data_IF_384986813102
#
_entry.id   IF_384986813102
#
_cell.length_a   1.000
_cell.length_b   1.000
_cell.length_c   1.000
_cell.angle_alpha   90.00
_cell.angle_beta   90.00
_cell.angle_gamma   90.00
#
_symmetry.space_group_name_H-M   'P 1'
#
loop_
_entity.id
_entity.type
_entity.pdbx_description
1 polymer ?
#
# COMPACT_ATOMS: atom_id res chain seq x y z
N UNK A 1 8.60 -34.20 26.58
CA UNK A 1 8.41 -32.71 26.96
C UNK A 1 9.81 -32.63 25.36
N UNK A 2 8.90 -32.38 24.10
CA UNK A 2 10.57 -32.04 22.94
C UNK A 2 10.65 -30.38 23.17
N UNK A 3 11.75 -30.74 23.07
CA UNK A 3 12.32 -29.26 22.68
C UNK A 3 12.05 -28.32 21.92
N UNK A 4 10.90 -27.75 21.86
CA UNK A 4 10.93 -26.99 20.66
C UNK A 4 11.84 -25.55 20.68
N UNK A 5 12.82 -25.79 19.44
CA UNK A 5 13.24 -25.07 19.45
C UNK A 5 13.06 -23.73 18.75
N UNK A 6 13.37 -22.92 19.57
CA UNK A 6 12.09 -21.49 19.22
C UNK A 6 13.45 -21.60 18.18
N UNK A 7 13.23 -21.33 16.52
CA UNK A 7 13.36 -20.96 15.40
C UNK A 7 13.47 -19.60 15.34
N UNK A 8 14.11 -18.41 16.05
CA UNK A 8 14.24 -17.53 15.65
C UNK A 8 14.17 -17.25 13.98
N UNK A 9 13.89 -15.81 13.77
CA UNK A 9 14.00 -15.21 12.56
C UNK A 9 15.29 -15.70 11.71
N UNK A 10 16.25 -15.97 12.31
CA UNK A 10 18.13 -15.84 11.61
C UNK A 10 18.40 -17.49 11.39
N UNK A 11 17.28 -18.45 11.66
CA UNK A 11 16.83 -19.95 11.45
C UNK A 11 16.33 -20.11 10.06
N UNK A 12 15.86 -19.11 9.63
CA UNK A 12 15.18 -19.52 8.55
C UNK A 12 15.03 -18.78 7.27
N UNK A 13 15.72 -18.99 6.44
CA UNK A 13 16.62 -18.01 5.19
C UNK A 13 14.94 -17.22 5.01
N UNK A 14 15.66 -16.06 4.46
CA UNK A 14 14.75 -15.14 4.36
C UNK A 14 14.67 -14.85 2.77
N UNK A 15 13.27 -14.53 2.04
CA UNK A 15 13.35 -14.48 0.78
C UNK A 15 13.85 -13.98 0.48
N UNK A 16 14.59 -13.79 -1.23
CA UNK A 16 15.06 -12.45 -1.61
C UNK A 16 14.08 -10.83 -1.93
N UNK A 17 13.09 -11.17 -1.99
CA UNK A 17 12.18 -9.97 -2.01
C UNK A 17 12.00 -9.15 -0.64
N UNK A 18 12.40 -10.08 0.58
CA UNK A 18 12.84 -9.54 1.73
C UNK A 18 14.19 -8.79 2.26
N UNK A 19 15.26 -8.70 1.18
CA UNK A 19 16.41 -8.62 1.89
C UNK A 19 16.12 -7.23 1.86
N UNK A 20 15.94 -6.61 1.25
CA UNK A 20 15.78 -4.51 1.44
C UNK A 20 15.31 -4.53 2.72
N UNK A 21 14.10 -5.07 3.42
CA UNK A 21 13.93 -4.71 4.59
C UNK A 21 14.60 -4.72 5.79
N UNK A 22 15.04 -3.52 6.49
CA UNK A 22 15.68 -3.39 8.05
C UNK A 22 15.43 -4.28 8.94
N UNK A 23 15.87 -4.99 9.86
CA UNK A 23 15.69 -5.67 10.82
C UNK A 23 15.65 -4.90 12.35
N UNK A 24 14.75 -5.46 13.35
CA UNK A 24 14.98 -5.33 14.41
C UNK A 24 16.28 -6.06 15.23
N UNK A 25 16.24 -5.74 16.22
CA UNK A 25 18.04 -6.23 17.05
C UNK A 25 17.58 -8.22 17.30
N UNK A 26 16.41 -8.37 17.07
CA UNK A 26 16.66 -9.74 17.31
C UNK A 26 16.27 -10.47 15.88
N UNK A 27 16.39 -9.59 14.63
CA UNK A 27 16.65 -10.28 13.57
C UNK A 27 15.43 -10.22 12.60
N UNK A 28 14.25 -9.96 13.44
CA UNK A 28 13.27 -9.83 12.80
C UNK A 28 12.73 -8.91 11.18
N UNK A 29 12.72 -9.09 10.61
CA UNK A 29 12.39 -7.94 9.24
C UNK A 29 11.14 -6.33 9.75
N UNK A 30 11.67 -6.04 9.76
CA UNK A 30 10.35 -4.89 9.76
C UNK A 30 9.17 -5.10 8.38
N UNK A 31 8.36 -5.36 8.51
CA UNK A 31 7.47 -5.23 7.47
C UNK A 31 6.49 -4.14 6.95
N UNK A 32 6.20 -4.08 5.63
CA UNK A 32 5.60 -2.81 5.15
C UNK A 32 4.74 -2.61 5.87
N UNK A 33 3.42 -2.95 6.81
CA UNK A 33 2.38 -2.70 7.28
C UNK A 33 2.68 -1.94 8.91
N UNK A 34 4.06 -2.29 9.65
CA UNK A 34 4.59 -2.14 10.88
C UNK A 34 4.95 -0.44 10.32
N UNK A 35 5.14 0.14 11.06
CA UNK A 35 6.13 1.55 11.54
C UNK A 35 7.21 1.42 11.53
N UNK A 36 8.01 2.42 10.81
CA UNK A 36 9.41 2.01 10.02
C UNK A 36 10.27 2.75 11.67
N UNK A 37 9.57 3.34 12.70
CA UNK A 37 10.15 4.37 13.46
C UNK A 37 10.93 2.94 14.89
N UNK A 38 11.86 3.81 15.31
CA UNK A 38 12.59 2.82 16.34
C UNK A 38 11.94 3.14 17.66
N UNK A 39 11.78 2.15 18.62
CA UNK A 39 11.24 0.94 19.01
C UNK A 39 10.23 0.26 17.49
N UNK A 40 10.46 -0.38 16.57
CA UNK A 40 9.21 -1.12 15.99
C UNK A 40 8.01 -1.67 16.78
N UNK A 41 7.15 -1.44 16.62
CA UNK A 41 5.92 -2.39 17.28
C UNK A 41 4.94 -2.98 16.19
N UNK A 42 5.36 -4.38 16.33
CA UNK A 42 4.79 -5.74 15.70
C UNK A 42 3.68 -6.00 15.87
N UNK A 43 3.23 -5.09 16.80
CA UNK A 43 1.36 -5.15 17.73
C UNK A 43 0.60 -4.55 16.77
N UNK A 44 1.06 -3.63 16.41
CA UNK A 44 0.57 -2.60 16.15
C UNK A 44 0.53 -2.34 14.24
N UNK A 45 -0.74 -2.86 13.51
CA UNK A 45 -0.71 -2.79 12.01
C UNK A 45 -1.35 -1.41 11.64
N UNK A 46 0.15 0.11 10.82
CA UNK A 46 -0.71 1.17 10.46
C UNK A 46 -1.69 1.24 9.19
N UNK A 47 -2.58 1.77 9.69
CA UNK A 47 -3.66 1.86 8.34
C UNK A 47 -3.24 3.11 7.33
N UNK A 48 -2.42 3.98 7.81
CA UNK A 48 -1.63 4.90 6.69
C UNK A 48 -0.86 3.87 5.97
N UNK A 49 -0.15 2.96 6.25
CA UNK A 49 0.50 2.31 5.25
C UNK A 49 -0.39 1.20 4.36
N UNK A 50 -0.88 0.79 5.26
CA UNK A 50 -2.49 -0.09 4.43
C UNK A 50 -2.82 0.77 2.99
N UNK A 51 -3.26 1.73 3.36
CA UNK A 51 -3.47 2.72 2.20
C UNK A 51 -2.50 2.71 1.17
N UNK A 52 -1.10 3.13 1.31
CA UNK A 52 -0.08 3.59 0.37
C UNK A 52 0.01 2.14 -0.34
N UNK A 53 0.05 0.56 0.00
CA UNK A 53 0.14 -0.28 0.29
C UNK A 53 -0.99 -0.78 -0.85
N UNK A 54 -2.49 -0.03 -0.47
CA UNK A 54 -4.03 -0.89 -1.51
C UNK A 54 -3.57 0.39 -2.59
N UNK A 55 -2.90 1.55 -2.55
CA UNK A 55 -3.08 2.54 -3.90
C UNK A 55 -1.80 2.29 -4.95
N UNK A 56 -1.11 1.71 -4.40
CA UNK A 56 0.26 1.11 -5.34
C UNK A 56 0.44 -0.38 -5.47
N UNK A 57 -0.55 -1.12 -5.19
CA UNK A 57 -0.68 -2.35 -5.20
C UNK A 57 0.29 -3.14 -4.87
N UNK A 58 0.53 -2.88 -3.54
CA UNK A 58 2.29 -3.90 -2.95
C UNK A 58 1.47 -4.64 -1.94
N UNK A 59 3.04 -5.74 -1.56
CA UNK A 59 2.67 -6.49 -0.54
C UNK A 59 2.87 -5.97 0.50
N UNK A 60 1.67 -6.32 1.31
CA UNK A 60 1.57 -5.90 3.02
C UNK A 60 3.53 -6.37 3.76
N UNK A 61 4.06 -7.35 3.12
CA UNK A 61 5.20 -7.99 4.00
C UNK A 61 6.47 -6.97 3.39
N UNK A 62 6.54 -6.88 2.10
CA UNK A 62 8.25 -6.74 1.73
C UNK A 62 7.83 -5.49 0.78
N UNK A 63 6.26 -4.79 0.74
CA UNK A 63 6.60 -3.25 -0.05
C UNK A 63 6.34 -3.67 -1.82
N UNK A 64 7.07 -4.51 -2.18
CA UNK A 64 7.00 -4.74 -3.41
C UNK A 64 5.72 -5.05 -4.09
N UNK A 65 5.62 -4.60 -5.51
CA UNK A 65 4.51 -5.10 -6.31
C UNK A 65 3.84 -6.06 -6.41
N UNK A 66 2.71 -6.34 -6.52
CA UNK A 66 2.32 -7.72 -6.92
C UNK A 66 2.25 -8.09 -8.52
N UNK A 67 2.63 -7.10 -9.20
CA UNK A 67 2.54 -7.29 -10.82
C UNK A 67 1.59 -8.33 -11.73
N UNK A 68 1.72 -9.61 -11.56
CA UNK A 68 0.77 -10.46 -12.07
C UNK A 68 0.67 -11.79 -11.01
N UNK A 69 1.66 -11.61 -10.02
CA UNK A 69 1.06 -12.82 -9.17
C UNK A 69 -0.01 -12.56 -8.11
N UNK A 70 -0.63 -13.86 -7.46
CA UNK A 70 -1.80 -14.09 -6.79
C UNK A 70 -1.23 -13.13 -5.44
N UNK A 71 -2.16 -12.66 -4.90
CA UNK A 71 -2.90 -11.66 -3.64
C UNK A 71 -3.22 -12.25 -3.03
N UNK A 72 -1.80 -12.74 -1.61
CA UNK A 72 -2.78 -14.13 -0.78
C UNK A 72 -2.87 -13.39 0.46
N UNK A 73 -3.50 -14.14 1.43
CA UNK A 73 -4.24 -13.92 2.34
C UNK A 73 -4.45 -14.88 3.54
N UNK A 74 -3.54 -14.64 4.56
CA UNK A 74 -3.68 -15.40 5.56
C UNK A 74 -4.47 -15.34 6.40
N UNK A 75 -5.15 -16.52 6.71
CA UNK A 75 -6.89 -16.53 7.15
C UNK A 75 -6.72 -18.36 8.18
N UNK A 76 -7.84 -18.57 9.16
CA UNK A 76 -8.04 -19.47 9.87
C UNK A 76 -8.77 -20.58 9.66
N UNK A 77 -9.53 -20.34 8.69
CA UNK A 77 -10.76 -21.13 7.89
C UNK A 77 -9.86 -21.76 6.87
N UNK A 78 -10.66 -22.79 6.12
CA UNK A 78 -10.22 -22.91 4.50
C UNK A 78 -11.78 -22.44 4.14
N UNK A 79 -11.92 -21.87 2.77
CA UNK A 79 -12.77 -21.21 1.82
C UNK A 79 -12.04 -20.80 0.53
N UNK A 80 -13.27 -21.39 -0.33
CA UNK A 80 -12.70 -21.16 -1.90
C UNK A 80 -13.63 -20.03 -2.40
N UNK A 81 -14.00 -19.02 -1.64
CA UNK A 81 -14.80 -18.09 -2.08
C UNK A 81 -14.04 -17.13 -1.81
N UNK A 82 -15.02 -15.71 -2.48
CA UNK A 82 -14.43 -14.20 -2.56
C UNK A 82 -14.77 -13.89 -1.33
N UNK A 83 -13.32 -13.06 -0.30
CA UNK A 83 -13.48 -12.70 1.41
C UNK A 83 -13.55 -11.36 1.03
N UNK A 84 -13.57 -10.81 2.46
CA UNK A 84 -13.24 -9.51 2.98
C UNK A 84 -12.67 -9.85 4.03
N UNK A 85 -11.33 -8.85 4.06
CA UNK A 85 -10.58 -9.12 5.12
C UNK A 85 -10.25 -7.64 5.71
N UNK A 86 -9.57 -7.37 6.71
CA UNK A 86 -8.90 -6.08 7.00
C UNK A 86 -7.10 -6.61 7.10
N UNK A 87 -6.50 -7.28 7.02
CA UNK A 87 -5.60 -7.80 6.26
C UNK A 87 -5.45 -7.14 4.80
N UNK A 88 -4.04 -6.50 5.06
CA UNK A 88 -3.57 -5.97 2.89
C UNK A 88 -2.97 -7.44 2.87
N UNK A 89 -3.46 -7.91 1.69
CA UNK A 89 -2.40 -9.07 0.95
C UNK A 89 -1.04 -9.23 1.04
N UNK A 90 -0.65 -10.61 1.39
CA UNK A 90 0.92 -10.44 0.78
C UNK A 90 1.21 -11.34 -0.33
N UNK A 91 2.69 -11.34 -0.92
CA UNK A 91 3.04 -12.52 -2.00
C UNK A 91 3.22 -13.82 -1.07
N UNK A 92 2.89 -14.81 -2.20
CA UNK A 92 3.06 -16.25 -1.68
C UNK A 92 4.23 -16.67 -0.61
N UNK A 93 5.16 -16.33 -0.73
CA UNK A 93 6.79 -16.71 -0.55
C UNK A 93 6.63 -15.74 1.25
N UNK A 94 6.00 -14.32 0.63
CA UNK A 94 6.44 -13.87 2.06
C UNK A 94 5.33 -14.16 3.02
N UNK A 95 3.87 -14.57 2.89
CA UNK A 95 3.22 -15.28 3.66
C UNK A 95 3.56 -16.40 4.09
N UNK A 96 4.25 -17.25 3.39
CA UNK A 96 4.78 -18.58 4.08
C UNK A 96 5.84 -18.51 4.97
N UNK A 97 6.77 -17.65 4.78
CA UNK A 97 7.77 -17.05 5.46
C UNK A 97 7.25 -16.52 6.51
N UNK A 98 6.50 -15.70 7.31
CA UNK A 98 5.50 -15.33 7.85
C UNK A 98 5.10 -16.32 8.27
N UNK A 99 4.58 -17.30 8.10
CA UNK A 99 4.32 -18.66 8.44
C UNK A 99 5.19 -19.17 9.49
N UNK A 100 6.45 -18.75 8.78
CA UNK A 100 7.51 -19.69 9.63
C UNK A 100 7.54 -18.91 11.03
N UNK A 101 8.03 -17.91 10.50
CA UNK A 101 8.85 -17.07 11.83
C UNK A 101 7.76 -16.15 12.70
N UNK A 102 6.82 -15.78 12.69
CA UNK A 102 6.15 -14.90 13.14
C UNK A 102 5.58 -15.71 14.21
N UNK A 103 5.62 -15.59 15.73
CA UNK A 103 5.32 -16.36 16.84
C UNK A 103 4.01 -16.59 17.02
N UNK A 104 2.83 -15.46 16.71
CA UNK A 104 1.51 -16.19 16.38
C UNK A 104 1.06 -16.81 15.75
N UNK A 105 1.69 -16.93 14.01
CA UNK A 105 1.33 -17.94 12.98
C UNK A 105 2.02 -19.09 12.83
N UNK A 106 3.17 -18.86 13.75
CA UNK A 106 3.85 -20.13 13.71
C UNK A 106 3.07 -21.44 14.49
N UNK A 107 3.04 -20.86 15.89
CA UNK A 107 2.72 -21.62 16.74
C UNK A 107 0.98 -21.76 17.09
N UNK A 108 0.40 -22.81 16.79
CA UNK A 108 -0.76 -23.66 17.23
C UNK A 108 -1.12 -22.96 18.60
N UNK A 109 -2.48 -22.53 18.38
CA UNK A 109 -3.22 -21.66 19.69
C UNK A 109 -2.30 -20.73 20.58
N UNK A 110 -1.30 -20.40 19.99
CA UNK A 110 -0.78 -18.87 20.40
C UNK A 110 -1.66 -17.62 20.82
N UNK A 111 -1.59 -17.13 21.83
CA UNK A 111 -2.51 -16.10 22.39
C UNK A 111 -2.11 -14.67 21.75
N UNK A 112 -2.58 -13.73 21.32
CA UNK A 112 -2.46 -12.63 21.04
C UNK A 112 -2.07 -12.11 22.16
N UNK A 113 -0.51 -11.60 22.65
CA UNK A 113 -0.04 -11.16 23.66
C UNK A 113 -0.55 -9.71 23.41
N UNK A 114 -0.88 -8.67 22.33
CA UNK A 114 -1.07 -7.17 21.96
C UNK A 114 -2.43 -7.51 21.24
N UNK A 115 -3.30 -6.03 21.51
CA UNK A 115 -4.04 -5.44 20.58
C UNK A 115 -5.28 -5.64 21.44
N UNK A 116 -5.80 -4.12 21.20
CA UNK A 116 -7.19 -3.94 21.94
C UNK A 116 -8.39 -4.76 21.05
N UNK A 117 -8.85 -5.33 22.31
CA UNK A 117 -10.37 -6.11 21.57
C UNK A 117 -9.85 -7.58 20.98
N UNK A 118 -8.67 -8.02 20.97
CA UNK A 118 -8.09 -9.70 20.92
C UNK A 118 -6.59 -10.00 21.76
N UNK A 119 -6.87 -9.13 22.61
CA UNK A 119 -5.88 -9.38 23.62
C UNK A 119 -6.38 -10.86 24.71
N UNK A 120 -5.66 -11.95 24.35
CA UNK A 120 -5.39 -13.20 25.24
C UNK A 120 -6.75 -14.07 24.11
N UNK A 121 -7.15 -13.81 23.01
CA UNK A 121 -7.62 -14.53 21.82
C UNK A 121 -6.41 -15.80 21.21
N UNK A 122 -7.46 -16.95 21.66
CA UNK A 122 -6.42 -18.17 21.24
C UNK A 122 -6.25 -18.67 19.45
N UNK A 123 -5.69 -18.60 18.66
CA UNK A 123 -5.64 -18.85 17.81
C UNK A 123 -6.36 -20.44 17.16
N UNK A 124 -7.18 -20.27 16.30
CA UNK A 124 -7.33 -21.82 15.65
C UNK A 124 -5.89 -22.35 15.00
N UNK A 125 -6.08 -23.78 15.93
CA UNK A 125 -4.52 -24.70 14.91
C UNK A 125 -4.01 -24.17 13.55
N UNK A 126 -5.06 -24.69 12.50
CA UNK A 126 -5.41 -24.09 11.10
C UNK A 126 -4.62 -22.81 10.65
N UNK A 127 -3.54 -22.67 9.73
CA UNK A 127 -3.49 -21.95 9.34
C UNK A 127 -3.88 -21.82 7.81
N UNK A 128 -4.22 -21.19 6.85
CA UNK A 128 -4.73 -21.47 5.65
C UNK A 128 -4.25 -19.98 4.85
N UNK A 129 -3.41 -19.81 3.45
CA UNK A 129 -3.40 -18.80 3.29
C UNK A 129 -3.80 -19.32 1.53
N UNK A 130 -4.71 -18.17 1.07
CA UNK A 130 -4.91 -18.40 -0.07
C UNK A 130 -4.95 -17.30 -1.13
N UNK A 131 -5.11 -17.40 -2.45
CA UNK A 131 -4.31 -16.64 -3.42
C UNK A 131 -5.39 -16.48 -4.38
N UNK A 132 -5.44 -15.03 -4.86
CA UNK A 132 -6.85 -14.28 -5.23
C UNK A 132 -6.08 -14.21 -6.39
N UNK A 133 -6.70 -13.57 -7.38
CA UNK A 133 -6.45 -12.53 -8.40
C UNK A 133 -6.07 -11.41 -8.55
N UNK A 134 -6.98 -11.05 -7.87
CA UNK A 134 -7.30 -9.57 -7.65
C UNK A 134 -7.50 -9.23 -6.52
N UNK A 135 -7.08 -7.76 -6.18
CA UNK A 135 -8.22 -7.07 -4.92
C UNK A 135 -9.44 -6.14 -5.34
N UNK A 136 -10.37 -6.57 -5.29
CA UNK A 136 -11.71 -6.13 -6.26
C UNK A 136 -11.92 -4.73 -5.58
N UNK A 137 -11.85 -4.56 -4.36
CA UNK A 137 -12.13 -3.12 -3.85
C UNK A 137 -11.44 -2.86 -2.67
N UNK A 138 -10.85 -1.68 -1.78
CA UNK A 138 -10.48 -1.62 -0.71
C UNK A 138 -11.94 -0.13 -0.70
N UNK A 139 -11.85 -0.61 1.12
CA UNK A 139 -12.72 0.49 1.96
C UNK A 139 -12.69 0.93 3.53
N UNK A 140 -13.12 1.98 4.08
CA UNK A 140 -12.95 2.28 5.33
C UNK A 140 -14.61 1.40 5.75
N UNK A 141 -14.16 0.13 6.45
CA UNK A 141 -15.48 0.34 7.33
C UNK A 141 -15.15 0.29 9.17
N UNK A 142 -16.11 0.34 9.89
CA UNK A 142 -16.10 0.31 11.19
C UNK A 142 -15.22 -1.49 11.68
N UNK A 143 -13.84 -1.52 12.35
CA UNK A 143 -13.52 -2.26 12.61
C UNK A 143 -14.52 -3.38 14.03
N UNK A 144 -14.93 -5.05 13.90
CA UNK A 144 -15.35 -5.42 14.69
C UNK A 144 -14.79 -5.60 16.12
N UNK A 145 -13.54 -5.13 16.43
CA UNK A 145 -12.10 -5.17 17.05
C UNK A 145 -11.84 -3.62 17.35
N UNK A 146 -11.73 -2.72 16.83
CA UNK A 146 -10.74 -1.72 17.34
C UNK A 146 -11.92 -0.81 17.38
N UNK A 147 -11.85 0.50 18.12
CA UNK A 147 -12.92 1.54 18.06
C UNK A 147 -12.98 2.11 16.55
N UNK A 148 -12.26 2.68 15.94
CA UNK A 148 -12.36 3.02 14.95
C UNK A 148 -12.35 2.32 13.52
N UNK A 149 -12.65 2.91 12.46
CA UNK A 149 -12.63 1.90 11.31
C UNK A 149 -11.63 1.57 10.67
N UNK A 150 -11.43 0.80 10.00
CA UNK A 150 -9.81 0.35 9.43
C UNK A 150 -10.34 -0.28 7.66
N UNK A 151 -9.11 -0.50 6.93
CA UNK A 151 -8.96 -0.67 5.68
C UNK A 151 -9.56 -2.40 5.43
N UNK A 152 -10.11 -2.27 4.81
CA UNK A 152 -10.84 -3.89 4.35
C UNK A 152 -10.64 -4.05 2.74
N UNK A 153 -10.15 -5.30 2.92
CA UNK A 153 -9.46 -5.65 1.34
C UNK A 153 -10.97 -6.84 1.01
N UNK A 154 -11.25 -6.21 -0.14
CA UNK A 154 -12.19 -7.28 -0.76
C UNK A 154 -11.38 -8.23 -1.79
N UNK A 155 -11.11 -9.40 -1.55
CA UNK A 155 -10.45 -9.98 -2.36
C UNK A 155 -10.88 -11.09 -3.46
N UNK A 156 -10.58 -11.09 -4.67
CA UNK A 156 -11.70 -11.81 -5.85
C UNK A 156 -10.53 -12.78 -6.26
N UNK A 157 -11.54 -13.84 -7.34
CA UNK A 157 -11.08 -15.22 -8.08
C UNK A 157 -9.88 -15.73 -7.30
N UNK A 158 -11.20 -16.28 -6.05
CA UNK A 158 -10.15 -17.91 -5.90
C UNK A 158 -8.87 -18.42 -6.72
N UNK A 159 -8.14 -19.16 -6.37
CA UNK A 159 -7.34 -19.78 -6.97
C UNK A 159 -6.75 -20.93 -6.82
N UNK A 160 -6.27 -20.77 -5.50
CA UNK A 160 -5.70 -22.10 -5.04
C UNK A 160 -5.67 -21.47 -3.12
N UNK A 161 -4.73 -22.27 -2.08
CA UNK A 161 -4.57 -22.54 -1.12
C UNK A 161 -3.18 -23.09 -0.39
N UNK A 162 -2.84 -22.92 0.49
CA UNK A 162 -1.82 -23.64 1.62
C UNK A 162 -2.69 -23.90 2.23
N UNK A 163 -3.06 -25.51 3.11
CA UNK A 163 -3.43 -25.61 4.32
C UNK A 163 -2.22 -26.15 5.01
N UNK A 164 -1.96 -25.56 6.01
CA UNK A 164 -1.04 -25.91 7.27
C UNK A 164 -1.54 -25.98 8.42
N UNK A 165 -1.25 -27.23 8.92
CA UNK A 165 -1.63 -27.89 10.47
C UNK A 165 -0.87 -28.07 10.93
N UNK A 166 0.66 -27.97 9.93
CA UNK A 166 1.49 -28.10 11.44
C UNK A 166 2.69 -27.18 11.11
N UNK A 167 3.77 -26.94 11.64
CA UNK A 167 5.05 -26.71 11.42
C UNK A 167 5.52 -27.01 10.37
N UNK A 168 5.51 -27.98 10.18
CA UNK A 168 6.28 -29.42 9.22
C UNK A 168 5.82 -28.47 7.84
N UNK A 169 4.10 -29.07 7.71
CA UNK A 169 3.90 -28.05 6.49
C UNK A 169 3.94 -26.81 6.24
N UNK A 170 4.32 -25.49 7.15
CA UNK A 170 4.66 -24.55 6.78
C UNK A 170 5.51 -24.51 5.96
N UNK A 171 6.86 -25.72 6.36
CA UNK A 171 8.01 -25.25 5.77
C UNK A 171 8.31 -26.43 5.00
N UNK A 172 7.98 -27.20 4.37
CA UNK A 172 7.60 -28.02 3.33
C UNK A 172 7.04 -26.67 2.44
N UNK A 173 5.96 -26.25 2.62
CA UNK A 173 5.32 -25.19 1.47
C UNK A 173 6.25 -23.84 1.28
N UNK A 174 6.89 -23.67 2.04
CA UNK A 174 7.82 -22.43 2.19
C UNK A 174 9.37 -22.94 1.72
N UNK A 175 9.72 -24.05 1.35
CA UNK A 175 10.88 -24.66 0.94
C UNK A 175 10.69 -24.63 -0.54
N UNK A 176 9.52 -25.15 -0.97
CA UNK A 176 9.28 -25.30 -2.23
C UNK A 176 8.75 -23.87 -3.07
N UNK A 177 8.22 -22.85 -2.35
CA UNK A 177 8.28 -21.55 -2.77
C UNK A 177 9.49 -20.88 -2.89
N UNK A 178 10.47 -21.30 -2.00
CA UNK A 178 11.93 -20.58 -1.83
C UNK A 178 12.87 -20.83 -3.28
N UNK A 179 12.80 -21.84 -3.27
CA UNK A 179 13.37 -23.17 -4.74
C UNK A 179 13.29 -22.36 -6.00
N UNK A 180 11.63 -21.40 -6.22
CA UNK A 180 11.90 -20.88 -7.22
C UNK A 180 11.72 -19.28 -7.10
N UNK A 181 12.12 -18.71 -6.07
CA UNK A 181 12.50 -17.30 -5.23
C UNK A 181 13.22 -16.54 -6.48
N UNK A 182 12.85 -15.79 -7.00
CA UNK A 182 13.38 -14.39 -8.14
C UNK A 182 12.86 -13.27 -7.12
N UNK A 183 13.96 -12.72 -7.16
CA UNK A 183 14.23 -10.73 -7.02
C UNK A 183 13.21 -10.23 -7.90
N UNK A 184 12.32 -9.56 -7.52
CA UNK A 184 11.06 -9.18 -8.78
C UNK A 184 12.30 -7.71 -8.64
N UNK A 185 12.38 -7.46 -10.23
CA UNK A 185 12.36 -6.72 -11.22
C UNK A 185 11.52 -4.89 -10.91
N UNK A 186 12.40 -4.09 -10.58
CA UNK A 186 11.55 -2.82 -9.98
C UNK A 186 12.22 -1.70 -11.28
N UNK A 187 11.12 -0.98 -11.65
CA UNK A 187 11.53 -0.34 -12.15
C UNK A 187 12.17 1.00 -11.80
N UNK A 188 12.55 2.15 -12.08
CA UNK A 188 13.00 3.38 -11.07
C UNK A 188 11.97 4.24 -10.32
N UNK A 189 10.33 4.07 -10.82
CA UNK A 189 9.29 4.38 -10.09
C UNK A 189 9.04 3.86 -8.72
N UNK A 190 8.93 2.58 -9.25
CA UNK A 190 8.81 1.29 -8.07
C UNK A 190 9.81 0.91 -6.93
N UNK A 191 11.09 0.80 -7.44
CA UNK A 191 12.37 1.45 -6.68
C UNK A 191 12.21 2.10 -5.70
N UNK A 192 12.02 3.43 -5.97
CA UNK A 192 11.48 4.53 -5.49
C UNK A 192 10.28 4.69 -4.18
N UNK A 193 9.26 4.29 -4.42
CA UNK A 193 8.69 4.14 -3.86
C UNK A 193 8.86 3.02 -2.33
N UNK A 194 9.44 2.09 -2.88
CA UNK A 194 9.65 0.77 -2.02
C UNK A 194 10.86 1.40 -0.95
N UNK A 195 11.73 1.92 -1.98
CA UNK A 195 13.13 2.55 -0.71
C UNK A 195 12.22 3.68 0.29
N UNK A 196 11.54 4.85 -0.04
CA UNK A 196 10.50 5.78 0.86
C UNK A 196 9.82 5.02 2.01
N UNK A 197 8.89 3.76 1.17
CA UNK A 197 7.99 3.20 2.22
C UNK A 197 9.25 2.44 3.13
N UNK A 198 9.60 2.05 2.88
CA UNK A 198 10.66 0.73 3.68
C UNK A 198 11.87 1.01 4.47
N UNK A 199 12.49 3.13 4.59
CA UNK A 199 13.50 3.34 5.11
C UNK A 199 12.78 4.28 5.96
N UNK A 200 13.17 4.95 6.79
CA UNK A 200 13.44 5.97 8.10
C UNK A 200 13.44 7.48 7.02
N UNK A 201 12.05 8.11 7.54
CA UNK A 201 12.29 9.84 7.02
C UNK A 201 13.43 10.53 7.71
N UNK A 202 13.71 11.64 6.57
CA UNK A 202 14.81 12.82 7.74
C UNK A 202 14.19 13.06 8.67
N UNK A 203 13.03 13.13 9.04
CA UNK A 203 12.94 13.74 10.60
C UNK A 203 12.39 12.61 11.15
N UNK A 204 12.97 12.70 12.28
CA UNK A 204 12.93 12.30 13.86
C UNK A 204 11.56 12.09 14.35
N UNK A 205 10.75 10.60 14.45
CA UNK A 205 9.44 10.34 14.99
C UNK A 205 8.53 10.16 13.62
N UNK A 206 8.64 10.70 12.52
CA UNK A 206 7.80 10.39 11.65
C UNK A 206 8.15 8.96 10.70
N UNK A 207 6.90 8.41 10.94
CA UNK A 207 6.63 7.21 10.05
C UNK A 207 6.67 7.50 8.52
N UNK A 208 7.57 6.72 7.97
CA UNK A 208 7.45 6.89 6.02
C UNK A 208 5.94 6.61 5.48
N UNK A 209 5.72 5.62 5.92
CA UNK A 209 3.89 5.06 5.77
C UNK A 209 3.48 5.60 5.94
N UNK A 210 3.19 6.79 6.74
CA UNK A 210 2.06 8.13 7.09
C UNK A 210 2.47 9.18 6.08
N UNK A 211 3.59 9.31 6.05
CA UNK A 211 4.08 10.59 4.85
C UNK A 211 3.77 9.67 3.65
N UNK A 212 3.53 8.77 3.36
CA UNK A 212 3.23 8.28 2.67
C UNK A 212 1.87 8.24 1.56
N UNK A 213 1.27 7.62 2.98
CA UNK A 213 -0.02 7.84 2.58
C UNK A 213 -0.82 9.06 2.28
N UNK A 214 0.06 10.42 2.72
CA UNK A 214 -0.30 11.68 2.30
C UNK A 214 -0.11 11.72 0.74
N UNK A 215 0.66 10.90 0.17
CA UNK A 215 1.17 10.64 -1.00
C UNK A 215 0.58 10.17 -1.89
N UNK A 216 -0.30 8.96 -1.44
CA UNK A 216 -1.03 8.08 -1.70
C UNK A 216 -2.32 8.91 -2.24
N UNK A 217 -2.84 9.68 -1.10
CA UNK A 217 -4.08 10.40 -0.82
C UNK A 217 -3.93 11.33 -2.22
N UNK A 218 -3.15 11.27 -2.32
CA UNK A 218 -2.62 13.35 -4.00
C UNK A 218 -2.88 12.08 -5.18
N UNK A 219 -2.50 11.04 -5.09
CA UNK A 219 -2.74 9.82 -6.41
C UNK A 219 -4.07 9.43 -6.47
N UNK A 220 -4.88 9.78 -5.48
CA UNK A 220 -6.12 9.46 -5.91
C UNK A 220 -6.70 8.49 -4.49
N UNK A 221 -6.17 7.95 -3.68
CA UNK A 221 -6.52 7.27 -2.57
C UNK A 221 -7.92 8.01 -1.93
N UNK A 222 -7.53 9.35 -1.46
CA UNK A 222 -8.56 9.99 -1.36
C UNK A 222 -10.09 9.91 -2.09
N UNK A 223 -10.09 9.19 -2.78
CA UNK A 223 -11.14 8.73 -3.30
C UNK A 223 -11.90 7.31 -3.22
N UNK A 224 -11.27 6.92 -2.21
CA UNK A 224 -12.02 5.71 -1.74
C UNK A 224 -12.87 5.65 -0.50
N UNK A 225 -13.87 4.55 -1.01
CA UNK A 225 -14.95 4.79 -0.15
C UNK A 225 -14.49 4.79 1.57
N UNK A 226 -15.31 5.78 2.51
CA UNK A 226 -15.08 5.60 3.90
C UNK A 226 -13.47 5.42 4.42
N UNK A 227 -12.40 6.21 3.46
CA UNK A 227 -11.54 6.27 3.97
C UNK A 227 -11.06 6.84 4.80
N UNK A 228 -12.17 8.59 4.88
CA UNK A 228 -11.97 9.28 5.82
C UNK A 228 -12.73 9.19 7.40
N UNK A 229 -12.84 8.08 7.32
CA UNK A 229 -13.21 7.38 8.78
C UNK A 229 -12.35 6.64 9.13
N UNK A 230 -11.38 6.02 8.78
CA UNK A 230 -10.37 5.29 9.34
C UNK A 230 -9.28 6.03 9.66
N UNK A 231 -9.00 5.00 10.96
CA UNK A 231 -7.63 5.50 12.31
C UNK A 231 -6.53 6.09 11.29
N UNK A 232 -6.78 7.69 11.78
CA UNK A 232 -5.43 8.93 11.07
C UNK A 232 -5.58 9.56 9.95
N UNK A 233 -6.94 9.33 9.04
CA UNK A 233 -7.21 9.59 8.06
C UNK A 233 -7.60 10.64 8.02
N UNK A 234 -8.30 11.58 8.38
CA UNK A 234 -8.99 12.23 9.02
C UNK A 234 -8.08 13.51 8.60
N UNK A 235 -7.12 14.03 9.00
CA UNK A 235 -5.95 14.90 8.67
C UNK A 235 -5.83 15.02 7.08
N UNK A 236 -6.06 14.32 6.15
CA UNK A 236 -5.61 14.25 4.82
C UNK A 236 -7.11 14.88 3.76
N UNK A 237 -8.19 14.90 4.95
CA UNK A 237 -9.06 15.57 4.61
C UNK A 237 -9.19 17.15 4.17
N UNK A 238 -8.63 17.59 4.76
CA UNK A 238 -8.20 18.88 4.36
C UNK A 238 -7.65 19.69 3.65
N UNK A 239 -7.75 20.58 3.53
CA UNK A 239 -6.46 21.46 2.76
C UNK A 239 -5.12 21.40 2.71
N UNK A 240 -3.84 21.39 2.35
CA UNK A 240 -4.11 21.16 0.69
C UNK A 240 -4.16 19.74 0.31
N UNK A 241 -4.39 18.57 0.72
CA UNK A 241 -4.34 17.45 0.44
C UNK A 241 -5.64 17.05 -0.53
N UNK A 242 -6.96 17.51 -0.40
CA UNK A 242 -7.85 17.35 -1.06
C UNK A 242 -8.11 17.86 -2.06
N UNK A 243 -7.24 19.30 -2.26
CA UNK A 243 -7.09 20.27 -3.53
C UNK A 243 -6.26 19.57 -4.41
N UNK A 244 -5.17 19.02 -3.88
CA UNK A 244 -3.75 18.52 -4.57
C UNK A 244 -4.57 17.06 -5.23
N UNK A 245 -4.88 16.38 -4.45
CA UNK A 245 -5.98 14.91 -5.27
C UNK A 245 -6.80 15.19 -6.41
N UNK A 246 -7.26 16.13 -6.38
CA UNK A 246 -8.33 16.69 -6.93
C UNK A 246 -7.98 17.22 -8.40
N UNK A 247 -7.10 18.00 -8.23
CA UNK A 247 -5.76 18.63 -9.51
C UNK A 247 -5.24 17.41 -9.99
N UNK A 248 -5.03 16.24 -9.30
CA UNK A 248 -4.30 15.00 -9.70
C UNK A 248 -5.58 14.29 -10.58
N UNK A 249 -6.19 14.79 -10.26
CA UNK A 249 -7.32 13.75 -11.21
C UNK A 249 -6.83 14.00 -13.52
N UNK A 250 -6.44 15.58 -13.30
CA UNK A 250 -6.14 16.03 -14.89
C UNK A 250 -4.30 15.98 -15.11
N UNK A 251 -4.13 15.03 -15.95
CA UNK A 251 -2.66 14.39 -16.56
C UNK A 251 -1.71 15.50 -16.33
N UNK A 252 -1.87 16.83 -16.67
CA UNK A 252 -0.99 17.84 -17.00
C UNK A 252 -0.53 18.37 -15.52
N UNK A 253 -1.50 18.06 -14.71
CA UNK A 253 -1.39 18.55 -13.33
C UNK A 253 -0.42 17.52 -12.46
N UNK A 254 -0.65 16.00 -13.39
CA UNK A 254 0.19 14.79 -12.24
C UNK A 254 1.69 15.28 -13.39
N UNK A 255 1.63 15.54 -14.19
CA UNK A 255 3.49 15.96 -14.75
C UNK A 255 4.27 16.76 -13.80
N UNK A 256 2.86 17.97 -13.84
CA UNK A 256 3.80 19.34 -12.91
C UNK A 256 4.05 18.92 -11.53
N UNK A 257 2.96 18.24 -11.11
CA UNK A 257 3.37 17.23 -9.65
C UNK A 257 4.86 16.54 -9.52
N UNK A 258 5.19 15.79 -10.40
CA UNK A 258 5.90 14.94 -10.72
C UNK A 258 7.22 15.60 -11.11
N UNK A 259 7.36 17.02 -11.25
CA UNK A 259 8.29 17.63 -12.19
C UNK A 259 8.50 18.67 -11.19
N UNK A 260 7.94 19.41 -10.06
CA UNK A 260 8.15 20.50 -9.40
C UNK A 260 7.77 20.38 -7.98
N UNK A 261 7.06 19.25 -7.66
CA UNK A 261 6.52 18.84 -6.00
C UNK A 261 8.25 18.80 -5.16
N UNK A 262 8.13 20.15 -4.15
CA UNK A 262 8.85 20.13 -3.19
C UNK A 262 9.15 18.62 -2.07
N UNK A 263 7.94 18.43 -1.87
CA UNK A 263 7.99 16.91 -1.13
C UNK A 263 8.26 15.68 -2.03
N UNK A 264 9.17 15.29 -1.53
CA UNK A 264 9.87 14.07 -2.09
C UNK A 264 9.01 12.94 -2.63
N UNK A 265 7.96 12.35 -1.50
CA UNK A 265 7.31 11.56 -1.64
C UNK A 265 6.00 11.66 -2.62
N UNK A 266 5.30 13.04 -2.84
CA UNK A 266 4.31 13.04 -3.60
C UNK A 266 5.00 13.38 -4.82
N UNK A 267 6.43 13.67 -5.31
CA UNK A 267 6.92 13.37 -6.41
C UNK A 267 7.22 12.18 -7.12
N UNK A 268 7.54 11.45 -6.07
CA UNK A 268 7.83 9.88 -6.31
C UNK A 268 6.41 9.14 -7.05
N UNK A 269 5.34 9.11 -5.64
CA UNK A 269 3.97 9.01 -6.02
C UNK A 269 3.68 9.27 -7.58
N UNK A 270 3.81 10.89 -7.92
CA UNK A 270 3.27 11.03 -9.18
C UNK A 270 3.90 11.07 -10.56
N UNK A 271 5.83 10.42 -10.06
CA UNK A 271 6.44 9.89 -11.15
C UNK A 271 5.56 8.50 -11.54
N UNK A 272 5.34 7.46 -10.52
CA UNK A 272 4.86 6.28 -10.57
C UNK A 272 3.35 6.34 -11.09
N UNK A 273 2.57 7.56 -11.27
CA UNK A 273 1.51 7.55 -11.60
C UNK A 273 1.65 7.28 -12.87
N UNK A 274 2.43 8.50 -13.71
CA UNK A 274 3.13 9.13 -14.63
C UNK A 274 3.71 7.77 -15.38
N UNK A 275 4.24 6.80 -15.07
CA UNK A 275 5.18 5.91 -15.76
C UNK A 275 4.15 5.02 -15.99
N UNK A 276 2.88 4.66 -15.21
CA UNK A 276 2.05 3.76 -15.50
C UNK A 276 1.21 3.17 -17.00
N UNK A 277 1.57 2.75 -17.60
CA UNK A 277 0.48 2.63 -18.86
C UNK A 277 -1.07 2.04 -18.00
N UNK A 278 -1.01 1.33 -17.26
CA UNK A 278 -2.42 0.47 -16.23
C UNK A 278 -2.28 0.83 -15.16
N UNK A 279 -3.66 1.18 -14.31
CA UNK A 279 -3.42 1.41 -13.07
C UNK A 279 -3.70 0.30 -12.64
N UNK A 280 -3.41 -0.24 -10.94
CA UNK A 280 -3.71 -1.13 -10.39
C UNK A 280 -5.67 -1.05 -10.27
N UNK A 281 -6.43 -2.09 -10.22
CA UNK A 281 -8.00 -2.14 -10.18
C UNK A 281 -8.43 -0.73 -9.45
N UNK A 282 -8.31 -1.26 -8.42
CA UNK A 282 -8.62 -0.06 -6.95
C UNK A 282 -8.49 1.24 -7.46
N UNK A 283 -6.72 1.59 -7.71
CA UNK A 283 -6.70 2.91 -7.35
C UNK A 283 -7.49 3.50 -8.91
N UNK A 284 -7.92 2.55 -9.93
CA UNK A 284 -8.21 2.77 -11.18
C UNK A 284 -9.62 3.77 -10.97
N UNK A 285 -10.61 2.74 -10.00
CA UNK A 285 -11.79 2.95 -9.52
C UNK A 285 -12.14 4.41 -8.54
N UNK A 286 -11.07 4.31 -7.86
CA UNK A 286 -11.24 5.61 -7.28
C UNK A 286 -11.14 6.68 -7.56
N UNK A 287 -9.94 6.73 -8.89
CA UNK A 287 -9.37 7.95 -9.68
C UNK A 287 -11.16 8.04 -10.63
N UNK A 288 -11.58 7.16 -10.59
CA UNK A 288 -12.75 7.30 -11.88
C UNK A 288 -13.92 7.74 -11.06
N UNK A 289 -14.35 7.52 -9.94
CA UNK A 289 -14.88 8.10 -8.79
C UNK A 289 -14.86 9.73 -8.39
N UNK A 290 -13.46 10.08 -8.19
CA UNK A 290 -13.07 11.39 -7.81
C UNK A 290 -13.25 12.16 -9.10
N UNK A 291 -13.21 11.61 -10.27
CA UNK A 291 -13.33 12.47 -11.85
C UNK A 291 -15.17 12.57 -11.47
N UNK A 292 -16.17 11.54 -11.25
CA UNK A 292 -17.29 11.47 -11.40
C UNK A 292 -17.66 12.69 -10.37
N UNK A 293 -17.02 12.70 -9.25
CA UNK A 293 -17.94 13.99 -7.59
C UNK A 293 -16.94 15.17 -8.12
N UNK A 294 -15.88 15.27 -8.83
CA UNK A 294 -15.74 16.54 -8.83
C UNK A 294 -15.49 17.37 -10.16
N UNK A 295 -16.27 16.41 -11.35
CA UNK A 295 -16.50 16.84 -12.82
C UNK A 295 -16.85 18.50 -13.44
N UNK A 296 -17.02 19.05 -12.13
CA UNK A 296 -17.53 20.39 -12.28
C UNK A 296 -16.50 21.56 -11.96
N UNK A 297 -15.73 20.70 -10.97
CA UNK A 297 -14.00 21.57 -10.56
C UNK A 297 -13.54 21.40 -11.54
N UNK A 298 -13.05 20.14 -12.29
CA UNK A 298 -12.37 19.76 -13.07
C UNK A 298 -12.49 20.77 -14.71
N UNK A 299 -14.03 21.05 -15.04
CA UNK A 299 -14.23 21.94 -16.03
C UNK A 299 -14.02 23.26 -15.86
N UNK A 300 -14.41 23.60 -15.26
CA UNK A 300 -14.21 25.53 -14.40
C UNK A 300 -12.71 25.58 -14.41
N UNK A 301 -11.73 24.75 -14.51
CA UNK A 301 -10.41 25.06 -14.40
C UNK A 301 -10.20 24.98 -15.84
N UNK A 302 -10.46 24.05 -16.44
CA UNK A 302 -9.85 24.20 -17.86
C UNK A 302 -10.38 25.48 -18.89
N UNK A 303 -11.82 25.69 -18.19
CA UNK A 303 -12.19 27.08 -18.86
C UNK A 303 -11.25 28.63 -18.81
N UNK A 304 -10.57 28.33 -17.67
CA UNK A 304 -9.81 29.55 -16.91
C UNK A 304 -8.16 29.71 -17.60
N UNK A 305 -8.19 28.60 -18.19
CA UNK A 305 -6.61 28.03 -18.40
C UNK A 305 -6.33 28.15 -19.60
N UNK A 306 -7.48 27.72 -20.46
CA UNK A 306 -7.36 28.60 -22.03
C UNK A 306 -7.62 29.57 -22.29
N UNK A 307 -8.81 30.50 -21.49
CA UNK A 307 -9.22 32.34 -21.18
C UNK A 307 -7.36 32.90 -20.94
N UNK A 308 -6.48 32.12 -20.03
CA UNK A 308 -5.67 32.60 -19.94
C UNK A 308 -4.26 32.70 -20.75
N UNK A 309 -4.57 31.44 -21.86
CA UNK A 309 -3.68 30.96 -23.00
C UNK A 309 -4.26 31.66 -24.19
N UNK A 310 -5.47 32.12 -24.18
CA UNK A 310 -5.86 32.96 -25.17
C UNK A 310 -5.69 34.65 -25.29
N UNK A 311 -5.32 35.13 -24.14
CA UNK A 311 -4.80 36.00 -23.67
C UNK A 311 -3.82 36.64 -24.00
N UNK A 312 -2.66 35.80 -23.60
CA UNK A 312 -1.49 35.60 -23.54
C UNK A 312 -1.20 35.68 -25.09
N UNK A 313 -1.57 34.96 -25.95
CA UNK A 313 -1.35 34.75 -27.78
C UNK A 313 -2.31 35.89 -28.31
N UNK A 314 -3.29 36.70 -27.66
CA UNK A 314 -3.63 37.74 -28.00
C UNK A 314 -2.81 39.25 -27.75
N UNK A 315 -2.56 39.11 -26.90
CA UNK A 315 -1.33 40.14 -26.49
C UNK A 315 0.12 40.20 -27.76
N UNK A 316 0.69 38.79 -27.42
CA UNK A 316 1.48 38.50 -28.42
C UNK A 316 1.65 38.72 -29.83
N UNK A 317 0.36 38.90 -30.12
CA UNK A 317 -0.13 39.08 -31.57
C UNK A 317 -0.67 40.82 -32.08
N UNK A 318 -0.96 41.64 -30.14
CA UNK A 318 -1.04 43.01 -30.49
C UNK A 318 0.32 43.29 -30.53
N UNK A 319 1.06 42.60 -29.88
CA UNK A 319 2.85 43.55 -29.84
C UNK A 319 3.18 43.51 -31.09
N UNK A 320 3.16 42.08 -31.73
CA UNK A 320 3.71 42.11 -33.30
C UNK A 320 3.14 42.87 -33.87
N UNK A 321 1.79 43.30 -34.04
CA UNK A 321 1.36 43.81 -34.84
C UNK A 321 1.62 45.09 -34.61
N UNK A 322 2.14 45.85 -33.42
CA UNK A 322 2.98 47.14 -32.89
C UNK A 322 3.99 47.32 -33.51
N UNK A 323 4.98 46.16 -33.51
CA UNK A 323 6.18 46.18 -34.03
C UNK A 323 6.38 46.19 -35.37
N UNK A 324 5.32 46.40 -36.38
CA UNK A 324 5.21 45.87 -37.96
C UNK A 324 5.56 47.65 -38.19
N UNK A 325 3.99 48.22 -37.57
CA UNK A 325 3.99 49.38 -37.99
C UNK A 325 4.95 50.83 -37.50
N UNK A 326 6.36 50.33 -36.76
CA UNK A 326 7.51 51.13 -36.80
C UNK A 326 8.32 51.21 -37.53
N UNK A 327 8.17 50.45 -38.64
CA UNK A 327 9.17 50.56 -39.91
C UNK A 327 8.34 50.83 -40.84
#
# INVERSE_FOLDING_TARGET
>A
MTDTVDRGPASVLRPARCNHLRADERGYPIIATIGQQPPPDFGAISENRKLALATFDLCAICAQPFHDELRWQVMFEETDEDIETSEAPVHEICGLYAAQICPYVSSPYARMSRGEGRKGERRPELVVLSGYQRTMAVCGKASGVQPDSVLHFAMGGYVRSHVLRSREDAAASYAAALATDVAIELDPAEQRLVDLLCNLTELEGEDSGSVMAGAAWHVGAGFCTGVTQVQGMDRFNQHPFTTISVHALQDRNVRRLADDSGDIYTRAAMQWLRTRKRLPSTLAEWRRDGRRRFGHILKSSAGQDNSAERRKAQRKKQSAARRKNRH
#
